data_IF_943724569798
#
_entry.id   IF_943724569798
#
_cell.length_a   1.000
_cell.length_b   1.000
_cell.length_c   1.000
_cell.angle_alpha   90.00
_cell.angle_beta   90.00
_cell.angle_gamma   90.00
#
_symmetry.space_group_name_H-M   'P 1'
#
loop_
_entity.id
_entity.type
_entity.pdbx_description
1 polymer ?
#
# COMPACT_ATOMS: atom_id res chain seq x y z
N UNK A 1 -6.99 27.16 -12.40
CA UNK A 1 -5.38 26.62 -12.30
C UNK A 1 -6.13 25.09 -11.72
N UNK A 2 -6.11 24.04 -12.60
CA UNK A 2 -6.57 22.35 -12.63
C UNK A 2 -5.86 22.37 -11.85
N UNK A 3 -5.66 21.91 -10.62
CA UNK A 3 -4.95 21.03 -9.44
C UNK A 3 -4.62 19.85 -9.93
N UNK A 4 -3.71 19.25 -10.40
CA UNK A 4 -2.97 18.22 -10.64
C UNK A 4 -3.42 17.19 -9.00
N UNK A 5 -3.43 17.79 -7.92
CA UNK A 5 -3.88 16.83 -7.23
C UNK A 5 -5.10 17.47 -6.43
N UNK A 6 -5.60 16.51 -5.64
CA UNK A 6 -6.62 17.15 -4.73
C UNK A 6 -6.40 17.66 -3.50
N UNK A 7 -7.42 18.64 -2.95
CA UNK A 7 -7.18 19.53 -1.59
C UNK A 7 -6.25 18.06 -0.71
N UNK A 8 -6.86 17.17 -0.55
CA UNK A 8 -6.24 16.10 0.84
C UNK A 8 -4.67 16.28 -0.16
N UNK A 9 -4.54 15.53 -1.03
CA UNK A 9 -3.16 15.72 -1.33
C UNK A 9 -2.27 16.72 -0.75
N UNK A 10 -3.06 18.01 -1.54
CA UNK A 10 -1.90 19.47 -0.80
C UNK A 10 -2.20 19.48 0.23
N UNK A 11 -3.28 19.01 1.24
CA UNK A 11 -3.19 19.12 2.38
C UNK A 11 -2.01 18.58 3.17
N UNK A 12 -2.24 16.87 2.84
CA UNK A 12 -1.13 16.44 3.81
C UNK A 12 0.12 16.37 2.90
N UNK A 13 0.41 16.56 1.87
CA UNK A 13 1.90 17.40 1.47
C UNK A 13 2.39 18.35 2.51
N UNK A 14 1.77 19.83 2.63
CA UNK A 14 2.24 20.71 3.23
C UNK A 14 2.03 20.64 4.44
N UNK A 15 1.39 19.84 4.98
CA UNK A 15 1.21 19.69 6.93
C UNK A 15 1.10 17.81 6.47
N UNK A 16 1.70 17.64 6.80
CA UNK A 16 2.20 16.16 6.91
C UNK A 16 1.79 15.78 8.42
N UNK A 17 0.79 14.44 8.60
CA UNK A 17 0.65 13.42 9.88
C UNK A 17 1.32 12.56 9.84
N UNK A 18 2.01 12.40 11.06
CA UNK A 18 2.95 11.17 11.72
C UNK A 18 3.87 11.21 10.97
N UNK A 19 4.63 12.19 10.50
CA UNK A 19 6.43 11.80 9.93
C UNK A 19 6.85 12.11 11.29
N UNK A 20 7.96 11.31 11.75
CA UNK A 20 8.80 11.08 12.38
C UNK A 20 10.08 12.02 11.80
N UNK A 21 10.42 12.82 12.56
CA UNK A 21 11.41 14.23 12.57
C UNK A 21 12.96 13.69 13.18
N UNK A 22 13.79 13.68 12.06
CA UNK A 22 15.36 13.17 12.30
C UNK A 22 15.65 13.69 13.80
N UNK A 23 16.28 12.35 14.37
CA UNK A 23 16.84 12.57 16.06
C UNK A 23 15.76 12.06 17.13
N UNK A 24 14.35 11.94 16.95
CA UNK A 24 13.15 11.69 17.57
C UNK A 24 13.58 9.77 17.93
N UNK A 25 14.19 9.61 19.35
CA UNK A 25 13.89 8.16 19.23
C UNK A 25 12.24 7.48 19.09
N UNK A 26 12.43 6.30 18.54
CA UNK A 26 10.57 5.98 18.51
C UNK A 26 10.80 4.07 19.11
N UNK A 27 10.40 3.51 19.69
CA UNK A 27 10.28 2.60 20.01
C UNK A 27 8.75 1.81 19.28
N UNK A 28 8.93 0.82 18.72
CA UNK A 28 8.42 0.42 17.22
C UNK A 28 8.07 -1.19 17.18
N UNK A 29 7.17 -1.75 17.35
CA UNK A 29 7.28 -3.33 17.13
C UNK A 29 7.24 -4.13 15.60
N UNK A 30 6.91 -2.98 14.90
CA UNK A 30 7.36 -3.52 13.41
C UNK A 30 8.14 -2.28 12.23
N UNK A 31 9.22 -2.87 11.76
CA UNK A 31 9.35 -1.85 11.14
C UNK A 31 9.66 -2.45 9.24
N UNK A 32 8.59 -1.25 8.27
CA UNK A 32 9.21 -1.92 7.00
C UNK A 32 9.88 -0.79 6.07
N UNK A 33 10.64 -1.57 5.22
CA UNK A 33 11.31 -0.46 4.49
C UNK A 33 11.27 -0.52 2.96
N UNK A 34 11.05 0.67 2.15
CA UNK A 34 11.73 0.54 0.86
C UNK A 34 12.53 1.65 0.18
N UNK A 35 13.37 0.10 -1.06
CA UNK A 35 15.17 1.40 -0.87
C UNK A 35 15.93 0.50 0.17
N UNK A 36 17.18 0.49 -0.57
CA UNK A 36 18.26 0.44 0.39
C UNK A 36 18.66 1.92 1.17
N UNK A 37 20.32 0.87 1.55
CA UNK A 37 20.73 2.38 2.21
C UNK A 37 21.88 2.75 0.77
N UNK A 38 21.77 2.61 -0.03
CA UNK A 38 22.54 3.31 -1.40
C UNK A 38 21.44 3.75 -1.96
N UNK A 39 20.29 3.75 -2.22
CA UNK A 39 19.08 4.36 -2.78
C UNK A 39 19.22 6.01 -2.49
N UNK A 40 19.07 7.12 -3.00
CA UNK A 40 18.45 8.30 -2.71
C UNK A 40 16.98 8.86 -2.52
N UNK A 41 16.04 7.39 -2.76
CA UNK A 41 15.23 7.47 -2.43
C UNK A 41 14.57 6.11 -1.71
N UNK A 42 14.30 6.31 0.10
CA UNK A 42 13.63 5.65 1.03
C UNK A 42 12.67 5.77 1.29
N UNK A 43 11.98 5.12 1.91
CA UNK A 43 10.83 5.21 2.84
C UNK A 43 11.09 3.98 3.93
N UNK A 44 10.48 4.50 5.11
CA UNK A 44 10.38 3.89 6.00
C UNK A 44 9.32 3.65 7.13
N UNK A 45 8.49 2.73 7.61
CA UNK A 45 7.22 2.38 8.39
C UNK A 45 7.36 2.23 9.88
N UNK A 46 7.36 2.66 10.48
CA UNK A 46 6.90 2.22 11.85
C UNK A 46 6.06 2.02 12.47
N UNK A 47 5.60 1.08 13.05
CA UNK A 47 3.83 0.19 13.54
C UNK A 47 4.59 0.18 15.22
N UNK A 48 3.68 0.70 16.54
CA UNK A 48 3.07 0.41 17.10
C UNK A 48 2.25 -0.52 17.57
N UNK A 49 2.03 -1.77 17.74
CA UNK A 49 1.17 -2.91 18.05
C UNK A 49 1.23 -3.62 18.93
N UNK A 50 -0.29 -3.52 19.17
CA UNK A 50 -1.12 -4.29 20.92
C UNK A 50 -0.56 -5.78 20.64
N UNK A 51 0.08 -6.42 21.13
CA UNK A 51 0.84 -7.87 21.10
C UNK A 51 -0.87 -8.81 20.91
N UNK A 52 -1.64 -8.35 22.07
CA UNK A 52 -2.85 -9.54 21.97
C UNK A 52 -3.92 -8.84 21.11
N UNK A 53 -4.64 -7.39 20.58
CA UNK A 53 -5.24 -7.38 19.94
C UNK A 53 -5.46 -6.99 18.48
N UNK A 54 -3.90 -7.30 18.10
CA UNK A 54 -3.12 -7.03 16.94
C UNK A 54 -3.39 -5.86 16.48
N UNK A 55 -4.06 -4.53 17.00
CA UNK A 55 -4.56 -3.84 16.72
C UNK A 55 -2.90 -2.14 16.17
N UNK A 56 -3.11 -1.64 15.37
CA UNK A 56 -2.05 -0.87 15.31
C UNK A 56 -2.53 0.42 16.15
N UNK A 57 -1.32 0.69 16.86
CA UNK A 57 -1.96 1.94 17.81
C UNK A 57 -1.11 2.99 17.68
N UNK A 58 0.20 3.04 16.83
CA UNK A 58 0.69 4.45 16.48
C UNK A 58 1.13 3.75 14.81
N UNK A 59 1.41 4.85 14.06
CA UNK A 59 2.29 4.40 12.66
C UNK A 59 2.90 5.98 12.39
N UNK A 60 3.93 5.29 12.29
CA UNK A 60 5.01 6.93 11.77
C UNK A 60 5.41 6.57 10.98
N UNK A 61 6.41 7.57 10.19
CA UNK A 61 7.15 6.99 8.83
C UNK A 61 8.29 8.36 8.55
N UNK A 62 9.27 7.68 7.94
CA UNK A 62 10.24 8.65 7.20
C UNK A 62 10.47 8.45 5.93
N UNK A 63 11.15 9.67 5.31
CA UNK A 63 11.41 9.35 3.67
C UNK A 63 12.27 10.15 3.54
N UNK A 64 13.59 9.62 2.67
CA UNK A 64 14.29 10.49 2.00
C UNK A 64 14.05 10.77 0.45
N UNK A 65 14.50 11.49 -0.41
CA UNK A 65 14.37 11.83 -1.58
C UNK A 65 13.12 11.42 -2.08
N UNK A 66 12.26 10.70 -1.85
CA UNK A 66 10.80 10.32 -2.44
C UNK A 66 9.74 11.33 -1.86
N UNK A 67 9.85 12.76 -2.24
CA UNK A 67 8.86 13.75 -2.04
C UNK A 67 7.58 13.54 -2.24
N UNK A 68 7.03 12.68 -3.45
CA UNK A 68 5.97 12.57 -4.24
C UNK A 68 5.16 11.37 -3.21
N UNK A 69 6.02 10.94 -2.16
CA UNK A 69 5.29 9.80 -1.45
C UNK A 69 4.94 10.52 0.16
N UNK A 70 5.28 11.80 -0.17
CA UNK A 70 4.59 12.33 1.74
C UNK A 70 3.75 12.56 1.79
N UNK A 71 2.64 12.48 0.68
CA UNK A 71 1.20 12.89 0.75
C UNK A 71 0.14 11.71 1.13
N UNK A 72 1.03 10.56 0.48
CA UNK A 72 0.00 9.52 0.69
C UNK A 72 0.73 8.16 1.58
N UNK A 73 1.62 8.57 2.04
CA UNK A 73 2.16 8.12 3.27
C UNK A 73 1.49 8.54 4.26
N UNK A 74 1.16 10.28 4.99
CA UNK A 74 0.72 10.72 5.55
C UNK A 74 -0.79 10.42 5.17
N UNK A 75 -1.54 9.89 4.94
CA UNK A 75 -2.81 9.83 4.53
C UNK A 75 -2.89 8.02 4.66
N UNK A 76 -2.31 7.10 4.41
CA UNK A 76 -1.55 6.34 5.06
C UNK A 76 -2.07 5.76 6.68
N UNK A 77 -0.85 6.69 7.04
CA UNK A 77 -0.38 6.50 8.41
C UNK A 77 -1.86 7.16 9.53
N UNK A 78 -2.58 7.70 8.83
CA UNK A 78 -4.03 7.96 9.40
C UNK A 78 -4.91 7.28 9.08
N UNK A 79 -5.00 6.34 8.25
CA UNK A 79 -6.34 5.36 7.44
C UNK A 79 -5.85 3.98 8.38
N UNK A 80 -4.79 3.37 8.57
CA UNK A 80 -4.58 2.30 9.43
C UNK A 80 -4.24 2.53 10.75
N UNK A 81 -3.88 3.44 11.32
CA UNK A 81 -4.29 3.43 13.00
C UNK A 81 -5.86 2.92 13.70
N UNK A 82 -5.69 2.00 14.33
CA UNK A 82 -6.55 1.88 15.14
C UNK A 82 -7.14 0.45 14.44
N UNK A 83 -6.25 0.11 13.14
CA UNK A 83 -7.07 -1.24 12.36
C UNK A 83 -6.07 -2.38 13.16
N UNK A 84 -6.99 -3.08 12.90
CA UNK A 84 -6.18 -4.88 12.75
C UNK A 84 -5.44 -4.99 11.99
N UNK A 85 -3.91 -5.52 12.10
CA UNK A 85 -3.29 -6.06 11.51
C UNK A 85 -3.52 -6.87 9.85
N UNK A 86 -4.59 -7.91 10.42
CA UNK A 86 -5.45 -8.57 9.00
C UNK A 86 -6.28 -7.48 8.08
N UNK A 87 -6.75 -6.52 9.01
CA UNK A 87 -7.25 -5.37 7.99
C UNK A 87 -6.60 -4.76 7.38
N UNK A 88 -5.42 -4.42 7.70
CA UNK A 88 -4.81 -3.50 7.61
C UNK A 88 -3.72 -4.10 5.97
N UNK A 89 -3.24 -5.51 6.18
CA UNK A 89 -2.39 -6.39 5.39
C UNK A 89 -3.88 -6.23 3.85
N UNK A 90 -5.34 -6.04 3.78
CA UNK A 90 -5.85 -6.20 2.58
C UNK A 90 -6.28 -4.84 2.66
N UNK A 91 -5.38 -3.91 2.88
CA UNK A 91 -5.15 -2.50 2.04
C UNK A 91 -4.48 -2.31 0.59
N UNK A 92 -5.11 -1.92 -0.44
CA UNK A 92 -4.50 -2.09 -1.47
C UNK A 92 -4.36 -0.11 -2.23
N UNK A 93 -3.99 -0.34 -3.49
CA UNK A 93 -3.67 0.87 -4.13
C UNK A 93 -4.73 1.83 -4.24
N UNK A 94 -5.69 1.35 -4.42
CA UNK A 94 -6.93 1.40 -4.71
C UNK A 94 -7.76 2.02 -3.47
N UNK A 95 -7.83 1.53 -2.31
CA UNK A 95 -7.93 2.23 -1.21
C UNK A 95 -7.45 3.53 -0.54
N UNK A 96 -6.25 3.74 -1.20
CA UNK A 96 -5.01 5.18 -0.90
C UNK A 96 -5.42 6.09 -1.54
N UNK A 97 -5.33 5.92 -3.10
CA UNK A 97 -6.19 6.78 -4.46
C UNK A 97 -7.35 7.26 -3.78
N UNK A 98 -8.34 6.34 -3.28
CA UNK A 98 -9.36 6.60 -2.80
C UNK A 98 -9.72 8.01 -1.68
N UNK A 99 -8.56 7.68 -0.97
CA UNK A 99 -8.78 8.48 0.39
C UNK A 99 -8.14 9.49 -0.23
N UNK A 100 -7.29 9.65 -1.06
CA UNK A 100 -6.51 10.94 -1.26
C UNK A 100 -7.34 11.33 -2.73
N UNK A 101 -8.83 10.83 -2.92
CA UNK A 101 -9.22 12.09 -3.63
C UNK A 101 -9.30 11.94 -5.77
N UNK A 102 -7.74 10.77 -5.90
CA UNK A 102 -7.78 10.19 -7.08
C UNK A 102 -6.03 10.95 -6.87
N UNK A 103 -5.66 10.07 -8.14
CA UNK A 103 -3.63 10.28 -8.07
C UNK A 103 -3.63 10.77 -9.26
N UNK A 104 -2.37 11.10 -9.59
CA UNK A 104 -2.02 11.01 -11.11
C UNK A 104 -1.43 9.68 -11.68
N UNK A 105 -1.98 9.01 -12.53
CA UNK A 105 -1.63 7.79 -12.95
C UNK A 105 -0.17 7.40 -13.41
N UNK A 106 0.64 8.18 -13.98
CA UNK A 106 2.01 8.28 -13.57
C UNK A 106 2.95 7.67 -12.58
N UNK A 107 1.97 8.41 -11.33
CA UNK A 107 2.37 8.07 -10.16
C UNK A 107 1.84 7.12 -9.09
N UNK A 108 1.41 5.88 -9.38
CA UNK A 108 0.38 5.11 -9.15
C UNK A 108 1.32 4.14 -8.24
N UNK A 109 2.75 3.83 -9.18
CA UNK A 109 3.41 2.88 -8.64
C UNK A 109 4.19 3.59 -7.01
N UNK A 110 4.20 4.91 -6.58
CA UNK A 110 4.59 5.56 -5.20
C UNK A 110 3.71 5.21 -4.38
N UNK A 111 2.38 4.91 -4.70
CA UNK A 111 0.93 4.77 -3.79
C UNK A 111 1.33 3.00 -3.76
N UNK A 112 1.73 1.97 -4.67
CA UNK A 112 2.35 0.68 -4.33
C UNK A 112 3.71 0.85 -3.80
N UNK A 113 4.20 1.74 -3.74
CA UNK A 113 5.39 1.21 -3.06
C UNK A 113 5.24 1.41 -1.47
N UNK A 114 4.36 2.15 -0.84
CA UNK A 114 3.91 3.07 -0.18
C UNK A 114 3.04 1.84 0.84
N UNK A 115 2.04 1.06 0.47
CA UNK A 115 1.21 -0.03 0.42
C UNK A 115 2.14 -1.57 1.00
N UNK A 116 2.95 -1.69 0.03
CA UNK A 116 3.90 -2.63 0.02
C UNK A 116 4.86 -2.49 1.18
N UNK A 117 5.71 -1.52 1.54
CA UNK A 117 6.37 -0.73 2.68
C UNK A 117 5.56 -1.28 4.21
N UNK A 118 3.99 -0.69 4.35
CA UNK A 118 3.45 -1.50 5.03
C UNK A 118 3.05 -2.65 5.44
N UNK A 119 2.89 -3.74 4.72
CA UNK A 119 2.79 -4.88 4.43
C UNK A 119 4.46 -5.70 4.98
N UNK A 120 5.31 -4.77 4.43
CA UNK A 120 6.49 -5.20 4.90
C UNK A 120 6.54 -5.07 6.63
N UNK A 121 5.93 -3.95 7.27
CA UNK A 121 6.53 -3.16 8.55
C UNK A 121 5.86 -4.48 9.46
N UNK A 122 4.14 -4.78 8.85
CA UNK A 122 3.41 -5.78 9.70
C UNK A 122 3.94 -7.17 9.22
N UNK A 123 4.93 -7.64 8.50
CA UNK A 123 5.79 -9.12 8.45
C UNK A 123 6.57 -9.15 9.52
N UNK A 124 7.84 -8.24 9.48
CA UNK A 124 8.76 -7.37 10.76
C UNK A 124 8.27 -8.06 12.04
N UNK A 125 6.79 -7.48 12.00
CA UNK A 125 5.95 -7.80 13.52
C UNK A 125 6.49 -9.12 13.82
N UNK A 126 5.65 -9.77 12.61
CA UNK A 126 5.53 -11.16 13.05
C UNK A 126 6.41 -11.76 13.06
N UNK A 127 7.45 -11.85 12.37
CA UNK A 127 8.67 -12.45 12.39
C UNK A 127 9.66 -12.47 13.88
N UNK A 128 9.50 -10.57 14.03
CA UNK A 128 9.97 -10.32 15.58
C UNK A 128 9.92 -11.10 16.67
N UNK A 129 8.57 -11.37 16.75
CA UNK A 129 7.52 -12.19 17.47
C UNK A 129 7.52 -13.36 17.56
N UNK A 130 7.95 -14.26 16.13
CA UNK A 130 7.99 -16.12 15.73
C UNK A 130 6.70 -16.28 16.18
N UNK A 131 5.65 -15.10 15.66
CA UNK A 131 4.47 -16.03 14.98
C UNK A 131 4.11 -16.27 13.50
N UNK A 132 3.30 -17.12 13.48
CA UNK A 132 3.04 -17.70 12.01
C UNK A 132 3.03 -16.20 11.03
N UNK A 133 3.88 -16.46 10.13
CA UNK A 133 3.50 -15.28 9.37
C UNK A 133 2.67 -15.23 8.07
N UNK A 134 1.50 -14.58 8.78
CA UNK A 134 0.26 -14.92 7.63
C UNK A 134 1.00 -13.66 6.58
N UNK A 135 1.36 -15.03 5.37
CA UNK A 135 2.14 -14.41 4.19
C UNK A 135 1.23 -13.56 3.60
N UNK A 136 1.65 -12.90 2.28
CA UNK A 136 1.00 -12.28 1.37
C UNK A 136 -0.33 -13.18 0.79
N UNK A 137 -0.13 -14.50 0.14
CA UNK A 137 -0.94 -15.20 -0.13
C UNK A 137 -1.81 -15.47 1.12
N UNK A 138 -2.21 -15.24 2.51
CA UNK A 138 -3.08 -15.42 3.44
C UNK A 138 -4.42 -14.22 3.34
N UNK A 139 -3.84 -13.54 2.74
CA UNK A 139 -4.57 -11.99 2.51
C UNK A 139 -4.58 -11.46 1.18
N UNK A 140 -4.83 -12.42 0.07
CA UNK A 140 -4.98 -12.42 -1.39
C UNK A 140 -6.26 -11.66 -1.56
N UNK A 141 -5.91 -10.59 -2.35
CA UNK A 141 -7.28 -9.53 -2.23
C UNK A 141 -8.13 -9.76 -3.29
N UNK A 142 -9.31 -10.48 -2.96
CA UNK A 142 -10.38 -10.88 -4.25
C UNK A 142 -10.81 -10.00 -4.69
N UNK A 143 -10.11 -9.20 -5.51
CA UNK A 143 -10.15 -8.31 -6.65
C UNK A 143 -11.67 -8.44 -7.80
N UNK A 144 -11.57 -9.72 -7.93
CA UNK A 144 -13.04 -10.13 -8.88
C UNK A 144 -13.72 -11.67 -7.93
N UNK A 145 -14.99 -10.99 -7.33
CA UNK A 145 -15.86 -12.14 -6.82
C UNK A 145 -16.23 -12.83 -7.63
N UNK A 146 -16.61 -12.24 -8.77
CA UNK A 146 -17.47 -13.40 -10.05
C UNK A 146 -16.24 -14.50 -10.43
N UNK A 147 -15.32 -14.26 -10.14
CA UNK A 147 -14.74 -15.35 -11.43
C UNK A 147 -13.31 -15.39 -10.23
N UNK A 148 -13.38 -14.87 -8.86
CA UNK A 148 -12.44 -15.92 -7.38
C UNK A 148 -11.15 -14.85 -7.88
N UNK A 149 -10.94 -13.96 -8.16
CA UNK A 149 -9.48 -13.63 -8.78
C UNK A 149 -8.73 -12.58 -8.01
N UNK A 150 -7.58 -12.72 -7.26
CA UNK A 150 -7.09 -12.16 -6.32
C UNK A 150 -6.31 -10.88 -7.24
N UNK A 151 -5.87 -9.90 -6.51
CA UNK A 151 -4.75 -9.05 -6.57
C UNK A 151 -3.36 -9.65 -6.98
N UNK A 152 -2.90 -10.62 -6.14
CA UNK A 152 -1.39 -11.23 -6.64
C UNK A 152 -1.74 -11.79 -7.80
N UNK A 153 -3.07 -13.01 -8.26
CA UNK A 153 -3.06 -13.06 -9.65
C UNK A 153 -2.91 -12.58 -10.74
N UNK A 154 -3.36 -11.19 -10.04
CA UNK A 154 -3.16 -10.01 -11.48
C UNK A 154 -1.82 -9.65 -11.36
N UNK A 155 -0.79 -9.10 -10.15
CA UNK A 155 0.25 -9.00 -10.32
C UNK A 155 0.95 -9.98 -10.76
N UNK A 156 0.96 -11.14 -10.59
CA UNK A 156 1.20 -12.98 -11.43
C UNK A 156 1.24 -12.66 -12.57
N UNK A 157 0.23 -11.89 -13.28
CA UNK A 157 -0.58 -12.02 -14.39
C UNK A 157 0.70 -10.74 -15.23
N UNK A 158 0.59 -9.99 -14.65
CA UNK A 158 1.57 -8.34 -14.87
C UNK A 158 3.14 -8.67 -14.85
N UNK A 159 3.62 -9.07 -14.07
CA UNK A 159 4.93 -10.14 -14.19
C UNK A 159 5.20 -11.09 -14.92
N UNK A 160 4.88 -11.64 -15.39
CA UNK A 160 4.31 -12.56 -16.14
C UNK A 160 4.50 -12.24 -18.07
N UNK A 161 4.12 -10.67 -18.11
CA UNK A 161 3.96 -10.17 -19.48
C UNK A 161 2.79 -9.41 -19.95
N UNK A 162 1.22 -9.71 -18.88
CA UNK A 162 0.46 -9.64 -18.96
C UNK A 162 0.42 -8.03 -18.66
N UNK A 163 0.55 -6.67 -19.71
CA UNK A 163 0.67 -5.83 -19.37
C UNK A 163 -0.81 -4.74 -20.04
N UNK A 164 -1.22 -5.26 -20.10
CA UNK A 164 -3.14 -4.95 -21.05
C UNK A 164 -4.36 -5.64 -20.47
N UNK A 165 -5.03 -4.85 -20.05
CA UNK A 165 -6.54 -5.06 -19.34
C UNK A 165 -6.87 -6.68 -19.98
N UNK A 166 -6.89 -6.87 -21.06
CA UNK A 166 -7.29 -7.62 -22.20
C UNK A 166 -6.42 -8.75 -21.83
N UNK A 167 -5.11 -9.05 -21.68
CA UNK A 167 -3.75 -9.69 -21.25
C UNK A 167 -4.62 -10.68 -19.91
N UNK A 168 -4.02 -9.85 -19.00
CA UNK A 168 -4.57 -9.86 -17.64
C UNK A 168 -6.11 -10.82 -17.12
N UNK A 169 -6.79 -9.71 -18.39
CA UNK A 169 -8.39 -10.32 -18.09
C UNK A 169 -8.79 -11.84 -19.13
N UNK A 170 -7.55 -12.32 -20.12
CA UNK A 170 -7.97 -13.69 -20.46
C UNK A 170 -6.68 -14.41 -19.76
N UNK A 171 -5.59 -14.49 -19.11
CA UNK A 171 -4.92 -15.16 -17.95
C UNK A 171 -5.80 -15.69 -16.68
N UNK A 172 -6.17 -14.28 -15.84
CA UNK A 172 -7.22 -14.43 -14.88
C UNK A 172 -8.44 -14.70 -14.98
N UNK A 173 -8.70 -14.44 -15.93
CA UNK A 173 -10.86 -14.23 -15.61
C UNK A 173 -11.35 -13.18 -15.41
N UNK A 174 -10.71 -12.02 -15.31
CA UNK A 174 -11.45 -10.89 -14.11
C UNK A 174 -11.81 -10.07 -14.91
N UNK A 175 -13.42 -9.45 -14.75
CA UNK A 175 -13.99 -8.98 -15.04
C UNK A 175 -15.02 -9.44 -16.29
N UNK A 176 -14.57 -10.56 -16.46
CA UNK A 176 -15.47 -11.61 -17.62
C UNK A 176 -17.07 -11.58 -17.35
N UNK A 177 -17.45 -11.60 -15.76
CA UNK A 177 -18.92 -11.61 -15.81
C UNK A 177 -19.53 -10.52 -15.01
N UNK A 178 -19.54 -9.96 -14.32
CA UNK A 178 -20.23 -8.93 -14.04
C UNK A 178 -19.83 -7.78 -14.35
N UNK A 179 -18.34 -7.52 -14.22
CA UNK A 179 -17.43 -6.32 -15.09
C UNK A 179 -16.97 -5.53 -14.28
N UNK A 180 -17.83 -5.44 -12.52
CA UNK A 180 -17.98 -4.47 -11.24
C UNK A 180 -16.19 -4.01 -10.69
N UNK A 181 -15.57 -4.73 -10.90
CA UNK A 181 -13.99 -5.16 -10.90
C UNK A 181 -13.13 -4.34 -11.74
N UNK A 182 -13.95 -3.65 -12.61
CA UNK A 182 -12.74 -3.76 -14.07
C UNK A 182 -12.10 -2.51 -13.73
N UNK A 183 -12.44 -1.01 -13.32
CA UNK A 183 -11.79 -0.39 -12.92
C UNK A 183 -10.50 -0.69 -11.57
N UNK A 184 -10.82 -1.71 -10.72
CA UNK A 184 -10.21 -1.85 -9.86
C UNK A 184 -8.60 -2.92 -10.40
N UNK A 185 -9.17 -4.04 -11.38
CA UNK A 185 -8.10 -4.19 -12.13
C UNK A 185 -6.91 -3.49 -12.98
N UNK A 186 -7.29 -2.44 -13.74
CA UNK A 186 -6.79 -1.81 -14.57
C UNK A 186 -5.90 -0.57 -13.38
N UNK A 187 -6.30 -0.46 -12.75
CA UNK A 187 -5.40 0.23 -11.81
C UNK A 187 -4.28 -0.44 -11.33
N UNK A 188 -4.68 -1.42 -10.87
CA UNK A 188 -3.97 -2.76 -10.44
C UNK A 188 -2.80 -2.77 -11.35
N UNK A 189 -3.56 -3.12 -12.88
CA UNK A 189 -2.27 -3.77 -13.88
C UNK A 189 -1.46 -2.32 -14.02
N UNK A 190 -1.71 -1.25 -13.86
CA UNK A 190 -1.16 0.03 -14.22
C UNK A 190 0.03 0.70 -12.70
N UNK A 191 -0.47 -0.17 -11.69
CA UNK A 191 0.69 -0.24 -10.44
C UNK A 191 1.73 -1.78 -10.40
N UNK A 192 1.54 -2.56 -11.37
CA UNK A 192 2.68 -3.51 -11.36
C UNK A 192 3.74 -3.69 -12.48
N UNK A 193 3.44 -2.12 -13.84
CA UNK A 193 4.34 -2.09 -14.60
C UNK A 193 5.23 -0.74 -14.44
#
# INVERSE_FOLDING_TARGET
MVTLYSETTNQHFEHPCNQLRDREPFDFDGRGIFGNFESEDQLVIYLVIDLETEIIKDCKWQIIGMKTAIAGVSVLSEMVKGMVLSKSLEMSVYHLIKQLGGFPDDQIQVIANIIKTLKLAINNFYEENGLEHKTSDDFALRICKCMDVSDQQIEAAVKNGAHTFEKVQTITKCSTGCGTCAEKVQALITSYL
#
